data_IF_166102754651
#
_entry.id   IF_166102754651
#
_cell.length_a   1.000
_cell.length_b   1.000
_cell.length_c   1.000
_cell.angle_alpha   90.00
_cell.angle_beta   90.00
_cell.angle_gamma   90.00
#
_symmetry.space_group_name_H-M   'P 1'
#
loop_
_entity.id
_entity.type
_entity.pdbx_description
1 polymer ?
#
# COMPACT_ATOMS: atom_id res chain seq x y z
N UNK A 1 -17.02 8.87 -5.02
CA UNK A 1 -15.88 8.33 -4.15
C UNK A 1 -14.57 8.02 -5.43
N UNK A 2 -13.40 8.72 -4.87
CA UNK A 2 -11.82 8.16 -5.42
C UNK A 2 -11.58 6.83 -4.95
N UNK A 3 -11.46 6.17 -5.36
CA UNK A 3 -10.43 5.09 -4.32
C UNK A 3 -9.22 4.36 -5.40
N UNK A 4 -7.99 4.24 -5.23
CA UNK A 4 -7.04 3.49 -5.77
C UNK A 4 -7.56 2.17 -5.10
N UNK A 5 -7.27 1.34 -6.08
CA UNK A 5 -6.99 -0.42 -6.11
C UNK A 5 -5.75 -0.59 -5.98
N UNK A 6 -4.89 -0.93 -4.94
CA UNK A 6 -3.27 -1.53 -4.99
C UNK A 6 -3.13 -2.90 -4.42
N UNK A 7 -2.16 -3.48 -4.82
CA UNK A 7 -2.32 -4.89 -4.45
C UNK A 7 -1.52 -5.47 -2.90
N UNK A 8 -1.52 -3.81 -2.18
CA UNK A 8 -1.37 -4.18 -0.82
C UNK A 8 -2.24 -4.61 0.08
N UNK A 9 -3.87 -4.41 -0.64
CA UNK A 9 -4.92 -4.74 -0.11
C UNK A 9 -4.95 -5.90 0.45
N UNK A 10 -4.01 -7.25 -0.11
CA UNK A 10 -4.08 -8.66 -0.21
C UNK A 10 -2.64 -8.80 1.20
N UNK A 11 -1.76 -7.72 1.40
CA UNK A 11 -0.82 -7.71 2.74
C UNK A 11 -1.70 -7.88 4.15
N UNK A 12 -3.14 -7.27 4.17
CA UNK A 12 -3.66 -7.52 5.58
C UNK A 12 -4.49 -8.43 5.24
N UNK A 13 -4.92 -9.14 4.79
CA UNK A 13 -5.19 -10.67 5.27
C UNK A 13 -4.33 -11.59 5.32
N UNK A 14 -3.00 -11.30 4.86
CA UNK A 14 -1.68 -12.20 5.09
C UNK A 14 -1.30 -12.12 6.50
N UNK A 15 -1.00 -10.63 6.85
CA UNK A 15 -0.61 -10.65 8.20
C UNK A 15 -1.84 -11.03 9.80
N UNK A 16 -3.05 -10.94 9.07
CA UNK A 16 -4.16 -11.52 9.48
C UNK A 16 -4.12 -12.98 9.86
N UNK A 17 -3.54 -13.51 9.12
CA UNK A 17 -3.66 -14.96 9.28
C UNK A 17 -2.34 -15.52 9.69
N UNK A 18 -1.18 -14.71 9.84
CA UNK A 18 0.33 -14.99 10.49
C UNK A 18 -0.14 -14.23 11.85
N UNK A 19 -0.89 -13.27 12.60
CA UNK A 19 -0.98 -13.09 13.67
C UNK A 19 -2.11 -13.95 14.50
N UNK A 20 -3.07 -14.50 13.96
CA UNK A 20 -4.11 -15.95 14.00
C UNK A 20 -3.04 -16.77 14.33
N UNK A 21 -2.45 -17.25 13.73
CA UNK A 21 -1.91 -18.44 13.92
C UNK A 21 -0.29 -18.46 15.19
N UNK A 22 0.03 -17.30 14.90
CA UNK A 22 0.73 -17.52 16.08
C UNK A 22 0.35 -16.65 17.77
N UNK A 23 -0.37 -16.44 17.43
CA UNK A 23 -1.55 -15.77 19.14
C UNK A 23 -2.89 -16.87 19.37
N UNK A 24 -3.31 -18.11 18.21
CA UNK A 24 -4.14 -18.75 18.52
C UNK A 24 -5.61 -18.20 18.32
N UNK A 25 -5.59 -16.77 17.48
CA UNK A 25 -6.97 -16.40 17.19
C UNK A 25 -7.88 -16.76 16.54
N UNK A 26 -8.61 -17.45 16.99
CA UNK A 26 -9.69 -18.31 16.16
C UNK A 26 -10.55 -17.07 15.06
N UNK A 27 -11.55 -15.72 15.41
CA UNK A 27 -11.48 -14.97 14.47
C UNK A 27 -11.07 -13.81 13.89
N UNK A 28 -10.40 -13.61 12.80
CA UNK A 28 -9.81 -12.99 11.92
C UNK A 28 -10.27 -11.40 11.93
N UNK A 29 -11.96 -11.30 12.39
CA UNK A 29 -12.20 -9.90 12.34
C UNK A 29 -12.56 -9.03 13.63
N UNK A 30 -11.95 -9.81 14.68
CA UNK A 30 -11.01 -9.34 16.22
C UNK A 30 -10.16 -8.75 16.15
N UNK A 31 -9.07 -8.88 14.90
CA UNK A 31 -7.96 -8.36 14.41
C UNK A 31 -8.40 -7.04 13.87
N UNK A 32 -7.91 -5.97 14.31
CA UNK A 32 -7.36 -5.08 13.49
C UNK A 32 -6.45 -4.53 13.15
N UNK A 33 -6.16 -4.07 11.74
CA UNK A 33 -4.38 -3.72 11.65
C UNK A 33 -5.15 -2.24 10.67
N UNK A 34 -4.18 -0.80 10.97
CA UNK A 34 -3.44 -0.15 10.47
C UNK A 34 -2.40 -0.01 9.66
N UNK A 35 -2.25 0.01 8.33
CA UNK A 35 -0.97 -0.06 7.86
C UNK A 35 -0.75 1.27 6.91
N UNK A 36 0.45 1.91 6.99
CA UNK A 36 0.45 3.09 5.93
C UNK A 36 1.59 2.40 5.12
N UNK A 37 1.92 2.30 3.81
CA UNK A 37 2.72 1.75 3.03
C UNK A 37 2.27 1.96 1.60
N UNK A 38 3.67 2.49 0.90
CA UNK A 38 3.57 2.88 -0.59
C UNK A 38 3.65 2.00 -1.92
N UNK A 39 4.51 1.06 -1.35
CA UNK A 39 4.50 -0.26 -2.11
C UNK A 39 5.56 -1.71 -1.30
N UNK A 40 5.23 -2.16 -1.73
CA UNK A 40 5.61 -3.45 -0.97
C UNK A 40 6.31 -4.32 -1.77
N UNK A 41 7.85 -3.98 -2.60
CA UNK A 41 8.04 -4.35 -4.11
C UNK A 41 8.29 -5.64 -3.93
N UNK A 42 9.15 -6.43 -2.64
CA UNK A 42 9.46 -7.73 -2.97
C UNK A 42 8.28 -8.89 -1.82
N UNK A 43 7.36 -8.35 -1.88
CA UNK A 43 6.02 -9.27 -1.38
C UNK A 43 5.87 -9.98 -2.88
N UNK A 44 5.85 -9.25 -4.09
CA UNK A 44 5.80 -10.21 -5.29
C UNK A 44 6.36 -9.98 -6.04
N UNK A 45 7.34 -9.31 -6.19
CA UNK A 45 8.07 -9.52 -6.95
C UNK A 45 9.84 -10.56 -6.49
N UNK A 46 10.40 -9.94 -5.95
CA UNK A 46 11.72 -10.92 -5.33
C UNK A 46 11.09 -12.57 -4.94
N UNK A 47 12.11 -13.09 -6.11
CA UNK A 47 12.27 -14.74 -5.51
C UNK A 47 13.27 -15.23 -4.36
N UNK A 48 14.14 -13.38 -3.91
CA UNK A 48 14.96 -14.11 -2.69
C UNK A 48 14.09 -13.22 -1.43
N UNK A 49 12.77 -12.64 -1.58
CA UNK A 49 12.49 -12.27 -0.25
C UNK A 49 13.31 -11.11 0.78
N UNK A 50 13.61 -10.33 -0.22
CA UNK A 50 14.32 -8.85 0.38
C UNK A 50 12.89 -7.78 0.20
N UNK A 51 12.75 -7.39 1.19
CA UNK A 51 12.45 -5.57 1.74
C UNK A 51 13.26 -4.52 1.52
N UNK A 52 14.36 -4.24 0.93
CA UNK A 52 15.62 -3.61 1.18
C UNK A 52 14.82 -2.20 1.40
N UNK A 53 15.44 -2.01 2.66
CA UNK A 53 15.25 -0.47 2.70
C UNK A 53 13.49 -0.19 3.06
N UNK A 54 12.55 -0.68 2.61
CA UNK A 54 10.85 -0.41 2.66
C UNK A 54 10.78 -0.27 4.05
N UNK A 55 10.59 1.48 5.03
CA UNK A 55 10.09 1.10 5.94
C UNK A 55 8.27 1.23 6.00
N UNK A 56 7.43 0.51 6.69
CA UNK A 56 6.02 0.66 7.03
C UNK A 56 5.36 1.45 7.89
N UNK A 57 4.65 1.95 8.47
CA UNK A 57 3.81 2.00 9.64
C UNK A 57 3.12 0.48 9.69
N UNK A 58 2.28 0.38 11.22
CA UNK A 58 1.79 -0.59 11.23
C UNK A 58 1.63 -0.36 12.97
N UNK A 59 0.65 -0.43 12.70
CA UNK A 59 -0.12 -1.02 14.36
C UNK A 59 -0.86 -2.33 14.33
N UNK A 60 -1.41 -2.97 15.08
CA UNK A 60 -2.29 -3.97 15.39
C UNK A 60 -3.01 -4.08 16.76
N UNK A 61 -4.32 -4.69 16.83
CA UNK A 61 -4.99 -4.40 17.71
C UNK A 61 -5.86 -5.74 17.69
N UNK A 62 -6.25 -6.51 18.78
CA UNK A 62 -7.15 -7.52 18.69
C UNK A 62 -8.01 -7.42 20.11
N UNK A 63 -9.19 -7.23 19.04
CA UNK A 63 -10.60 -6.30 20.34
C UNK A 63 -9.97 -5.07 20.78
N UNK A 64 -9.86 -4.14 20.04
CA UNK A 64 -9.42 -3.14 20.62
C UNK A 64 -7.85 -2.76 21.29
N UNK A 65 -7.26 -3.81 21.72
CA UNK A 65 -6.01 -3.86 22.72
C UNK A 65 -5.10 -3.44 21.97
N UNK A 66 -3.69 -3.28 21.74
CA UNK A 66 -2.85 -3.08 20.98
C UNK A 66 -2.04 -4.16 21.30
N UNK A 67 -1.71 -5.39 20.38
CA UNK A 67 -1.28 -6.32 20.72
C UNK A 67 0.33 -6.35 19.80
N UNK A 68 1.62 -6.37 20.58
CA UNK A 68 2.47 -6.38 20.31
C UNK A 68 2.64 -7.32 19.35
N UNK A 69 3.62 -6.79 18.19
CA UNK A 69 4.03 -7.64 17.56
C UNK A 69 5.75 -7.27 16.74
N UNK A 70 6.47 -8.36 16.81
CA UNK A 70 7.65 -8.59 15.97
C UNK A 70 7.27 -7.93 14.30
N UNK A 71 7.75 -6.99 13.97
CA UNK A 71 7.03 -6.13 12.65
C UNK A 71 8.15 -6.98 11.52
N UNK A 72 9.33 -7.25 11.95
CA UNK A 72 10.17 -7.78 10.94
C UNK A 72 10.12 -9.48 10.22
N UNK A 73 9.96 -10.28 11.62
CA UNK A 73 8.72 -11.50 11.05
C UNK A 73 7.91 -11.40 11.07
N UNK A 74 6.56 -11.30 11.23
CA UNK A 74 5.87 -10.58 10.48
C UNK A 74 5.90 -10.24 9.03
N UNK A 75 6.71 -9.52 8.74
CA UNK A 75 6.88 -8.86 7.11
C UNK A 75 7.51 -10.01 6.35
N UNK A 76 8.83 -10.70 7.14
CA UNK A 76 9.15 -12.05 6.50
C UNK A 76 7.95 -13.59 6.17
N UNK A 77 7.17 -12.93 7.23
CA UNK A 77 6.15 -14.14 7.09
C UNK A 77 5.16 -13.80 5.56
N UNK A 78 5.15 -12.22 5.63
CA UNK A 78 3.72 -11.77 4.31
C UNK A 78 4.96 -12.24 3.02
N UNK A 79 6.46 -12.25 2.70
CA UNK A 79 7.18 -12.02 1.90
C UNK A 79 6.85 -13.45 1.36
N UNK A 80 6.10 -14.43 1.11
CA UNK A 80 6.06 -15.61 0.46
C UNK A 80 5.79 -15.27 -0.67
N UNK A 81 7.42 -15.68 -1.63
CA UNK A 81 6.83 -15.68 -3.06
C UNK A 81 5.74 -16.44 -3.76
N UNK A 82 4.79 -15.64 -4.90
CA UNK A 82 4.16 -15.95 -5.24
C UNK A 82 4.73 -17.26 -6.53
N UNK A 83 4.20 -18.10 -6.71
CA UNK A 83 4.26 -19.04 -7.41
C UNK A 83 4.11 -18.35 -8.89
N UNK A 84 4.48 -18.66 -9.45
CA UNK A 84 5.13 -17.96 -11.31
C UNK A 84 3.79 -18.14 -12.00
N UNK A 85 3.11 -18.88 -11.95
CA UNK A 85 1.66 -19.09 -12.41
C UNK A 85 0.00 -18.80 -12.40
N UNK A 86 0.44 -17.90 -10.53
CA UNK A 86 -0.51 -16.95 -10.45
C UNK A 86 -1.27 -15.83 -10.80
N UNK A 87 -1.85 -16.15 -11.62
CA UNK A 87 -2.26 -15.04 -12.55
C UNK A 87 -2.15 -13.41 -11.71
N UNK A 88 -1.21 -12.46 -11.75
CA UNK A 88 -1.24 -11.08 -11.32
C UNK A 88 -3.17 -11.01 -11.46
N UNK A 89 -3.80 -10.88 -12.77
CA UNK A 89 -5.22 -10.06 -12.54
C UNK A 89 -6.28 -10.70 -11.38
N UNK A 90 -5.58 -12.05 -11.24
CA UNK A 90 -6.25 -12.60 -9.89
C UNK A 90 -6.55 -12.02 -8.38
N UNK A 91 -5.39 -11.20 -8.07
CA UNK A 91 -4.71 -10.58 -7.03
C UNK A 91 -5.66 -9.04 -7.45
N UNK A 92 -5.17 -8.62 -8.46
CA UNK A 92 -6.07 -7.18 -8.73
C UNK A 92 -7.41 -7.46 -8.69
N UNK A 93 -8.27 -8.89 -9.42
CA UNK A 93 -9.65 -8.96 -8.99
C UNK A 93 -9.82 -8.76 -8.09
N UNK A 94 -9.22 -9.41 -6.60
CA UNK A 94 -9.81 -9.52 -5.34
C UNK A 94 -9.40 -8.72 -4.20
N UNK A 95 -7.91 -8.02 -5.14
CA UNK A 95 -8.28 -6.14 -4.28
C UNK A 95 -9.30 -5.63 -4.47
N UNK A 96 -9.38 -5.41 -5.49
CA UNK A 96 -10.58 -4.64 -6.67
C UNK A 96 -12.12 -4.89 -5.46
N UNK A 97 -12.86 -6.33 -5.70
CA UNK A 97 -13.64 -6.98 -5.00
C UNK A 97 -13.34 -6.45 -3.97
N UNK A 98 -12.16 -6.92 -2.96
CA UNK A 98 -12.28 -6.58 -1.76
C UNK A 98 -12.78 -4.61 -1.25
N UNK A 99 -12.33 -3.95 -1.60
CA UNK A 99 -12.50 -2.47 -2.02
C UNK A 99 -14.35 -2.31 -2.21
N UNK A 100 -14.76 -2.91 -3.30
CA UNK A 100 -16.22 -2.62 -3.57
C UNK A 100 -16.92 -3.46 -2.93
N UNK A 101 -16.81 -4.48 -1.90
CA UNK A 101 -17.27 -5.16 -1.00
C UNK A 101 -17.40 -4.53 0.45
N UNK A 102 -16.00 -3.69 0.70
CA UNK A 102 -16.09 -3.34 1.63
C UNK A 102 -16.75 -1.54 1.74
N UNK A 103 -17.04 -1.01 0.51
CA UNK A 103 -18.09 -0.01 0.39
C UNK A 103 -19.60 -0.44 0.14
N UNK A 104 -20.05 -1.47 -0.36
CA UNK A 104 -21.13 -2.01 -0.21
C UNK A 104 -21.13 -2.44 1.55
N UNK A 105 -20.83 -3.06 1.98
CA UNK A 105 -20.61 -3.25 3.20
C UNK A 105 -20.84 -2.14 4.26
N UNK A 106 -20.50 -1.33 4.14
CA UNK A 106 -20.16 0.24 4.92
C UNK A 106 -21.67 0.89 4.27
N UNK A 107 -22.56 1.09 3.30
CA UNK A 107 -23.22 1.30 2.87
C UNK A 107 -24.53 0.59 3.73
N UNK A 108 -24.31 -0.79 3.24
CA UNK A 108 -25.93 -1.53 3.65
C UNK A 108 -26.33 -1.64 5.14
N UNK A 109 -24.89 -1.97 5.63
CA UNK A 109 -25.00 -1.55 7.12
C UNK A 109 -25.02 -0.71 8.21
N UNK A 110 -24.57 0.66 7.54
CA UNK A 110 -24.55 2.01 8.21
C UNK A 110 -23.79 1.83 9.37
N UNK A 111 -22.20 1.71 8.58
CA UNK A 111 -21.05 1.78 9.65
C UNK A 111 -20.15 2.00 8.86
N UNK A 112 -18.94 2.46 9.54
CA UNK A 112 -17.49 2.45 9.26
C UNK A 112 -16.78 1.22 9.29
N UNK A 113 -15.85 1.36 7.97
CA UNK A 113 -15.43 0.33 7.02
C UNK A 113 -13.75 1.08 6.99
N UNK A 114 -12.65 0.39 7.11
CA UNK A 114 -11.30 0.60 6.73
C UNK A 114 -10.91 -0.29 5.74
N UNK A 115 -10.01 0.70 4.98
CA UNK A 115 -9.15 -0.22 4.52
C UNK A 115 -8.01 0.74 4.07
N UNK A 116 -7.53 0.27 3.50
CA UNK A 116 -6.21 0.33 2.48
C UNK A 116 -6.07 1.03 1.01
N UNK A 117 -5.79 2.45 0.64
CA UNK A 117 -5.69 3.14 -0.62
C UNK A 117 -4.89 3.83 -0.81
N UNK A 118 -4.24 3.40 -2.13
CA UNK A 118 -3.58 4.50 -2.67
C UNK A 118 -3.84 5.77 -3.29
N UNK A 119 -3.36 6.82 -3.68
CA UNK A 119 -3.28 8.05 -4.51
C UNK A 119 -4.79 8.75 -4.24
N UNK A 120 -5.14 8.76 -2.67
CA UNK A 120 -6.14 9.74 -2.72
C UNK A 120 -6.18 10.77 -2.64
N UNK A 121 -6.87 11.81 -2.86
CA UNK A 121 -6.86 12.94 -2.89
C UNK A 121 -5.68 13.85 -3.28
N UNK A 122 -4.97 13.56 -4.87
CA UNK A 122 -3.39 13.88 -4.82
C UNK A 122 -2.47 13.32 -3.78
N UNK A 123 -2.60 12.67 -2.57
CA UNK A 123 -1.61 12.01 -2.32
C UNK A 123 -0.81 10.77 -2.63
N UNK A 124 0.41 10.78 -2.47
CA UNK A 124 1.49 9.61 -2.88
C UNK A 124 1.59 8.75 -2.17
N UNK A 125 1.58 7.57 -2.21
CA UNK A 125 1.49 6.30 -2.15
C UNK A 125 0.30 5.78 -1.14
N UNK A 126 0.27 4.77 -0.42
CA UNK A 126 -0.36 4.21 0.43
C UNK A 126 -1.25 4.39 1.82
N UNK A 127 -2.42 4.56 2.36
CA UNK A 127 -2.48 4.81 3.20
C UNK A 127 -3.64 4.13 3.87
N UNK A 128 -4.40 4.24 5.31
CA UNK A 128 -5.29 3.70 6.45
C UNK A 128 -6.33 4.67 5.51
N UNK A 129 -7.38 4.48 5.10
CA UNK A 129 -8.90 5.29 4.74
C UNK A 129 -10.08 4.76 5.55
N UNK A 130 -11.04 5.26 5.72
CA UNK A 130 -12.18 5.18 6.51
C UNK A 130 -13.13 5.54 5.23
N UNK A 131 -13.83 4.80 5.26
CA UNK A 131 -15.41 5.13 4.48
C UNK A 131 -16.57 4.52 5.38
N UNK A 132 -17.25 6.05 6.00
CA UNK A 132 -17.85 6.54 6.78
C UNK A 132 -19.66 6.51 6.98
N UNK A 133 -20.52 5.37 6.63
CA UNK A 133 -21.77 5.40 6.03
C UNK A 133 -22.71 5.53 7.24
N UNK A 134 -22.39 6.08 8.42
CA UNK A 134 -23.47 6.31 9.55
C UNK A 134 -24.01 7.12 9.74
N UNK A 135 -24.04 8.52 8.81
CA UNK A 135 -24.43 9.26 8.42
C UNK A 135 -25.76 9.49 7.79
N UNK A 136 -26.39 10.35 7.11
CA UNK A 136 -27.34 10.59 6.35
C UNK A 136 -26.79 10.20 4.81
N UNK A 137 -25.56 10.79 4.78
CA UNK A 137 -24.80 10.81 3.52
C UNK A 137 -23.34 10.20 3.76
N UNK A 138 -22.90 8.93 2.95
CA UNK A 138 -21.74 8.03 3.50
C UNK A 138 -20.09 9.24 2.75
N UNK A 139 -19.28 9.39 3.60
CA UNK A 139 -18.33 10.33 3.88
C UNK A 139 -16.77 9.29 3.40
N UNK A 140 -16.01 10.01 3.12
CA UNK A 140 -14.62 8.91 3.34
C UNK A 140 -13.18 10.09 3.87
N UNK A 141 -12.66 8.98 4.36
CA UNK A 141 -11.31 10.07 5.19
C UNK A 141 -9.94 9.66 5.27
N UNK A 142 -8.77 10.06 5.77
CA UNK A 142 -7.72 9.51 5.95
C UNK A 142 -7.77 9.05 7.29
N UNK A 143 -7.59 7.41 7.69
CA UNK A 143 -7.59 7.34 9.00
C UNK A 143 -6.10 7.65 9.71
N UNK A 144 -6.43 9.19 10.68
CA UNK A 144 -5.27 9.73 10.71
C UNK A 144 -5.49 9.25 12.74
N UNK A 145 -6.38 8.17 13.33
CA UNK A 145 -6.65 7.71 14.22
C UNK A 145 -4.83 7.36 14.94
N UNK A 146 -4.34 7.09 14.59
CA UNK A 146 -2.82 6.28 15.20
C UNK A 146 -1.75 6.39 14.54
N UNK A 147 -1.58 7.66 13.23
CA UNK A 147 -0.65 7.56 12.42
C UNK A 147 -1.01 9.05 11.88
N UNK A 148 0.29 10.39 12.00
CA UNK A 148 -0.21 11.87 11.78
C UNK A 148 -0.16 11.81 10.31
N UNK A 149 -0.81 12.42 9.15
CA UNK A 149 -0.59 12.32 8.09
C UNK A 149 0.70 13.17 7.93
N UNK A 150 1.82 13.94 8.61
CA UNK A 150 2.88 14.00 8.01
C UNK A 150 3.77 12.77 8.20
N UNK A 151 3.62 11.78 9.53
CA UNK A 151 4.49 10.56 9.43
C UNK A 151 4.03 9.73 7.95
N UNK A 152 3.07 9.72 7.71
CA UNK A 152 2.38 9.11 6.32
C UNK A 152 3.07 9.61 5.24
N UNK A 153 2.89 10.29 4.93
CA UNK A 153 3.52 11.28 4.17
C UNK A 153 5.27 11.02 3.83
N UNK A 154 5.58 11.41 4.82
CA UNK A 154 7.34 10.54 4.98
C UNK A 154 7.43 9.16 4.61
N UNK A 155 6.55 8.15 5.04
CA UNK A 155 6.97 6.93 4.61
C UNK A 155 6.74 6.54 3.32
N UNK A 156 5.57 7.13 2.92
CA UNK A 156 5.30 7.05 1.29
C UNK A 156 6.12 7.84 0.42
N UNK A 157 6.71 8.82 1.24
CA UNK A 157 8.12 9.81 0.15
C UNK A 157 9.03 8.65 -0.01
N UNK A 158 9.87 7.99 1.17
CA UNK A 158 11.10 7.59 1.50
C UNK A 158 10.72 6.08 0.47
N UNK A 159 9.17 5.40 0.22
CA UNK A 159 9.20 4.09 -0.82
C UNK A 159 9.25 5.02 -1.75
N UNK A 160 8.81 5.31 -2.60
CA UNK A 160 8.70 6.08 -3.70
C UNK A 160 9.97 6.53 -4.37
N UNK A 161 11.08 7.17 -3.30
CA UNK A 161 12.60 7.66 -3.41
C UNK A 161 13.39 6.05 -3.67
N UNK A 162 13.11 4.78 -2.97
CA UNK A 162 13.76 4.08 -3.63
C UNK A 162 13.20 3.12 -4.73
N UNK A 163 12.13 3.54 -4.98
CA UNK A 163 11.16 3.09 -6.42
C UNK A 163 12.20 3.98 -7.95
N UNK A 164 12.86 4.93 -7.34
CA UNK A 164 13.51 5.93 -8.52
C UNK A 164 12.75 7.46 -8.23
N UNK A 165 12.22 7.04 -7.53
CA UNK A 165 10.89 8.51 -7.76
C UNK A 165 11.45 9.46 -6.88
N UNK A 166 12.26 10.70 -7.09
CA UNK A 166 12.71 11.77 -5.91
C UNK A 166 11.43 12.30 -5.73
N UNK A 167 10.54 13.32 -6.89
CA UNK A 167 9.33 13.94 -6.50
C UNK A 167 8.21 13.85 -7.61
N UNK A 168 7.42 14.40 -7.13
CA UNK A 168 5.73 14.48 -7.71
C UNK A 168 5.25 16.30 -7.66
N UNK A 169 5.65 16.67 -8.33
CA UNK A 169 5.04 17.90 -8.24
C UNK A 169 4.17 19.02 -9.57
N UNK A 170 3.83 19.63 -9.96
CA UNK A 170 3.04 20.49 -10.93
C UNK A 170 3.03 19.85 -12.26
N UNK A 171 2.80 18.97 -12.23
CA UNK A 171 2.93 17.92 -13.38
C UNK A 171 3.68 17.40 -13.58
N UNK A 172 4.98 17.42 -13.35
CA UNK A 172 6.28 16.97 -13.61
C UNK A 172 6.55 16.06 -11.98
N UNK A 173 7.29 15.00 -13.06
CA UNK A 173 7.61 13.53 -12.28
C UNK A 173 9.18 14.24 -12.49
N UNK A 174 9.65 13.34 -11.17
CA UNK A 174 11.22 13.62 -11.06
C UNK A 174 12.16 12.63 -10.70
N UNK A 175 12.80 12.19 -11.26
CA UNK A 175 13.75 10.57 -11.25
C UNK A 175 14.77 10.92 -10.31
N UNK A 176 14.98 9.92 -9.27
CA UNK A 176 16.47 10.06 -8.83
C UNK A 176 17.48 9.43 -9.26
N UNK A 177 19.02 10.20 -9.64
CA UNK A 177 20.36 10.43 -10.22
C UNK A 177 20.57 8.80 -10.52
N UNK A 178 20.29 8.21 -9.03
CA UNK A 178 20.68 6.85 -9.39
C UNK A 178 19.88 5.78 -10.49
N UNK A 179 18.39 5.97 -10.49
CA UNK A 179 17.91 5.36 -11.55
C UNK A 179 18.35 5.72 -12.88
N UNK A 180 18.41 7.31 -13.43
CA UNK A 180 18.91 7.86 -14.54
C UNK A 180 20.42 6.80 -14.56
N UNK A 181 21.21 7.39 -14.03
CA UNK A 181 22.60 5.97 -14.27
C UNK A 181 22.27 4.54 -14.53
N UNK A 182 21.28 3.86 -13.48
CA UNK A 182 21.18 2.59 -13.79
C UNK A 182 20.24 2.37 -14.91
N UNK A 183 19.54 3.27 -15.76
CA UNK A 183 18.86 2.86 -17.22
C UNK A 183 20.01 3.11 -17.92
N UNK A 184 20.81 4.19 -17.84
CA UNK A 184 22.55 4.16 -18.56
C UNK A 184 22.81 3.07 -18.84
N UNK A 185 23.47 2.40 -17.44
CA UNK A 185 24.11 1.53 -17.45
C UNK A 185 23.97 0.31 -18.47
N UNK A 186 22.35 -0.26 -17.72
CA UNK A 186 21.75 -1.50 -18.00
C UNK A 186 20.98 -1.37 -19.85
N UNK A 187 20.65 -0.09 -20.05
CA UNK A 187 20.09 -0.53 -21.33
C UNK A 187 20.73 0.97 -22.44
N UNK A 188 21.82 1.56 -22.12
CA UNK A 188 22.31 2.36 -22.97
C UNK A 188 21.17 3.82 -23.36
N UNK A 189 20.35 3.95 -22.58
CA UNK A 189 19.61 5.23 -22.67
C UNK A 189 19.39 5.93 -21.82
N UNK A 190 19.12 7.38 -22.72
CA UNK A 190 19.27 8.52 -21.31
C UNK A 190 17.92 8.79 -21.05
N UNK A 191 17.99 8.81 -19.44
CA UNK A 191 16.80 9.35 -19.06
C UNK A 191 16.85 10.64 -18.60
N UNK A 192 15.68 11.52 -18.99
CA UNK A 192 16.13 12.72 -18.45
C UNK A 192 15.66 12.82 -16.85
N UNK A 193 16.20 13.86 -15.90
CA UNK A 193 15.96 14.11 -14.60
C UNK A 193 14.60 14.01 -14.33
N UNK A 194 13.89 14.96 -15.03
CA UNK A 194 12.70 15.52 -14.92
C UNK A 194 11.90 15.00 -16.51
N UNK A 195 10.67 15.28 -16.16
CA UNK A 195 9.59 14.31 -17.31
C UNK A 195 7.96 15.46 -16.63
N UNK A 196 7.63 16.04 -17.51
CA UNK A 196 6.18 16.62 -17.64
C UNK A 196 5.43 15.44 -17.93
N UNK A 197 4.33 15.66 -17.28
CA UNK A 197 3.34 13.52 -17.62
C UNK A 197 2.67 14.18 -19.03
N UNK A 198 2.60 15.07 -19.66
CA UNK A 198 2.58 14.85 -21.20
C UNK A 198 3.03 14.55 -21.93
N UNK A 199 4.35 14.43 -21.65
CA UNK A 199 5.61 13.89 -22.47
C UNK A 199 6.35 12.33 -22.25
N UNK A 200 5.46 12.24 -20.57
CA UNK A 200 5.88 10.52 -20.63
C UNK A 200 6.03 9.48 -21.44
N UNK A 201 5.16 9.54 -22.71
CA UNK A 201 4.64 8.27 -23.43
C UNK A 201 5.74 8.69 -24.55
N UNK A 202 6.67 10.00 -24.75
CA UNK A 202 7.66 9.97 -25.73
C UNK A 202 9.05 9.18 -25.07
N UNK A 203 9.05 9.84 -23.62
CA UNK A 203 10.38 9.25 -22.63
C UNK A 203 10.68 7.85 -23.45
N UNK A 204 9.01 6.90 -22.58
CA UNK A 204 8.98 5.20 -22.47
C UNK A 204 9.16 4.53 -24.12
N UNK A 205 9.62 5.56 -24.93
CA UNK A 205 10.15 4.93 -26.63
C UNK A 205 11.71 5.10 -26.54
#
# INVERSE_FOLDING_TARGET
FDFGSGNLNHLIPRMKFYIADKYGIENLNEIDITLCVSHFHDVVISKEGHSEGVDILLDVRYRGDSLPIDKDALLKACMIPMPVDQKRNMMNASSNFNIIYSILDAISNKKKVKIHTPGVNGEIGGYPYIIDATGSVATSYFDTSIFSMEKMRMINRESIYLDGVADIKEGNLYYTPELVEKVKNVWGKDLPLEVHFNDIDEVGQ
#
